data_IF_791696755358
#
_entry.id   IF_791696755358
#
_cell.length_a   1.000
_cell.length_b   1.000
_cell.length_c   1.000
_cell.angle_alpha   90.00
_cell.angle_beta   90.00
_cell.angle_gamma   90.00
#
_symmetry.space_group_name_H-M   'P 1'
#
loop_
_entity.id
_entity.type
_entity.pdbx_description
1 polymer ?
#
# COMPACT_ATOMS: atom_id res chain seq x y z
N UNK A 1 61.14 -20.08 -18.42
CA UNK A 1 61.51 -20.62 -19.80
C UNK A 1 60.21 -19.81 -20.40
N UNK A 2 60.91 -19.00 -21.69
CA UNK A 2 59.86 -17.88 -22.57
C UNK A 2 58.64 -17.14 -21.89
N UNK A 3 58.72 -15.89 -22.07
CA UNK A 3 59.09 -14.63 -22.51
C UNK A 3 58.70 -14.74 -24.38
N UNK A 4 57.81 -13.16 -24.74
CA UNK A 4 58.12 -11.91 -25.70
C UNK A 4 56.82 -11.50 -25.88
N UNK A 5 55.88 -10.34 -25.97
CA UNK A 5 56.83 -9.46 -26.10
C UNK A 5 56.34 -9.03 -28.10
N UNK A 6 55.46 -8.10 -28.24
CA UNK A 6 55.82 -6.76 -28.64
C UNK A 6 54.12 -6.13 -29.89
N UNK A 7 54.39 -5.00 -29.51
CA UNK A 7 54.22 -3.67 -29.93
C UNK A 7 54.24 -3.68 -31.10
N UNK A 8 53.91 -2.00 -31.54
CA UNK A 8 54.36 -0.94 -32.21
C UNK A 8 53.20 -0.82 -33.34
N UNK A 9 52.73 0.51 -33.27
CA UNK A 9 52.23 1.15 -34.50
C UNK A 9 51.30 1.05 -35.67
N UNK A 10 50.69 2.13 -36.75
CA UNK A 10 50.70 3.61 -36.55
C UNK A 10 49.87 4.22 -37.57
N UNK A 11 49.08 5.53 -37.79
CA UNK A 11 48.85 6.48 -38.66
C UNK A 11 47.59 6.09 -39.26
N UNK A 12 46.64 6.96 -39.78
CA UNK A 12 46.42 8.04 -39.41
C UNK A 12 45.34 8.93 -40.60
N UNK A 13 44.26 9.98 -39.88
CA UNK A 13 44.07 10.76 -40.94
C UNK A 13 42.27 10.66 -40.99
N UNK A 14 41.76 11.47 -40.39
CA UNK A 14 41.42 12.75 -40.34
C UNK A 14 39.94 13.20 -41.37
N UNK A 15 38.75 13.59 -40.97
CA UNK A 15 38.55 14.91 -40.67
C UNK A 15 37.26 15.20 -39.92
N UNK A 16 36.70 15.74 -38.99
CA UNK A 16 36.91 17.14 -39.32
C UNK A 16 35.48 17.69 -39.13
N UNK A 17 34.89 18.61 -38.39
CA UNK A 17 34.14 19.13 -38.28
C UNK A 17 34.16 20.34 -36.98
N UNK A 18 34.52 21.38 -36.40
CA UNK A 18 34.38 21.70 -35.28
C UNK A 18 33.05 23.38 -35.61
N UNK A 19 32.43 23.27 -34.67
CA UNK A 19 31.62 24.18 -34.20
C UNK A 19 32.45 25.20 -32.99
N UNK A 20 33.03 26.27 -32.83
CA UNK A 20 32.91 27.17 -31.38
C UNK A 20 31.61 27.62 -31.28
N UNK A 21 31.22 28.05 -30.00
CA UNK A 21 30.28 29.23 -29.77
C UNK A 21 31.24 29.93 -28.44
N UNK A 22 31.54 31.15 -28.23
CA UNK A 22 32.20 31.80 -27.92
C UNK A 22 31.16 32.23 -26.09
N UNK A 23 32.62 31.90 -25.42
CA UNK A 23 32.26 32.46 -24.07
C UNK A 23 31.61 33.91 -23.53
N UNK A 24 30.91 34.45 -22.97
CA UNK A 24 30.49 35.95 -22.84
C UNK A 24 30.94 35.89 -21.21
N UNK A 25 31.78 36.51 -21.20
CA UNK A 25 31.94 37.10 -20.09
C UNK A 25 31.30 38.37 -19.42
N UNK A 26 30.20 38.11 -18.25
CA UNK A 26 29.92 39.13 -17.79
C UNK A 26 29.89 38.81 -16.42
N UNK A 27 30.98 40.26 -15.88
CA UNK A 27 30.56 40.27 -14.35
C UNK A 27 29.64 40.95 -13.72
N UNK A 28 28.65 40.69 -13.00
CA UNK A 28 27.96 41.52 -12.37
C UNK A 28 27.65 41.40 -10.83
N UNK A 29 28.32 42.18 -10.56
CA UNK A 29 28.00 42.79 -8.79
C UNK A 29 26.95 41.68 -8.11
N UNK A 30 28.05 41.60 -6.73
CA UNK A 30 27.80 41.44 -5.59
C UNK A 30 26.72 42.48 -4.79
N UNK A 31 25.39 42.35 -4.92
CA UNK A 31 24.09 42.44 -3.95
C UNK A 31 24.00 41.69 -2.68
N UNK A 32 24.42 41.84 -1.85
CA UNK A 32 23.86 41.60 0.10
C UNK A 32 22.86 41.88 -0.12
N UNK A 33 21.88 41.42 -0.09
CA UNK A 33 20.95 41.60 0.26
C UNK A 33 20.44 40.61 1.71
N UNK A 34 21.14 41.02 2.69
CA UNK A 34 20.74 40.52 4.06
C UNK A 34 19.21 40.86 4.60
N UNK A 35 18.71 39.89 4.77
CA UNK A 35 16.78 40.26 5.09
C UNK A 35 16.95 40.32 6.56
N UNK A 36 16.66 40.94 7.54
CA UNK A 36 16.63 41.02 8.69
C UNK A 36 15.45 40.23 8.90
N UNK A 37 14.76 39.37 10.15
CA UNK A 37 14.41 38.76 10.91
C UNK A 37 13.43 39.76 11.50
N UNK A 38 11.87 39.40 11.09
CA UNK A 38 10.87 40.18 11.84
C UNK A 38 10.01 38.98 11.95
N UNK A 39 10.33 38.27 13.12
CA UNK A 39 8.83 37.30 13.81
C UNK A 39 7.27 38.01 13.96
N UNK A 40 6.19 38.08 13.23
CA UNK A 40 5.62 38.19 14.67
C UNK A 40 5.17 36.65 15.17
N UNK A 41 5.11 37.16 16.44
CA UNK A 41 4.59 36.04 17.64
C UNK A 41 3.33 35.52 17.18
N UNK A 42 2.66 34.08 17.08
CA UNK A 42 1.35 33.65 17.69
C UNK A 42 0.29 33.91 17.02
N UNK A 43 0.25 32.38 15.89
CA UNK A 43 -1.06 32.03 15.44
C UNK A 43 -1.34 30.37 16.42
N UNK A 44 -2.60 30.40 17.01
CA UNK A 44 -2.70 29.31 17.71
C UNK A 44 -3.63 28.35 17.10
N UNK A 45 -2.76 27.12 17.01
CA UNK A 45 -3.10 26.04 15.81
C UNK A 45 -4.51 24.95 16.18
N UNK A 46 -5.43 25.94 17.10
CA UNK A 46 -6.04 24.77 18.19
C UNK A 46 -7.62 24.61 17.52
N UNK A 47 -8.22 26.29 16.90
CA UNK A 47 -9.33 25.82 16.31
C UNK A 47 -10.00 26.43 15.04
N UNK A 48 -9.31 25.45 14.10
CA UNK A 48 -8.99 24.87 12.81
C UNK A 48 -10.42 23.20 12.03
N UNK A 49 -10.32 22.99 13.31
CA UNK A 49 -10.64 21.31 13.26
C UNK A 49 -11.97 20.94 14.12
N UNK A 50 -13.18 21.47 14.04
CA UNK A 50 -14.65 21.07 14.29
C UNK A 50 -15.84 21.82 12.93
N UNK A 51 -15.52 20.80 12.77
CA UNK A 51 -17.39 20.37 11.85
C UNK A 51 -17.26 19.77 10.54
N UNK A 52 -17.24 18.66 10.44
CA UNK A 52 -17.64 18.10 9.52
C UNK A 52 -18.72 16.91 9.83
N UNK A 53 -19.79 16.69 10.21
CA UNK A 53 -20.73 15.81 10.80
C UNK A 53 -21.50 15.50 9.55
N UNK A 54 -21.31 14.58 9.24
CA UNK A 54 -22.27 14.07 8.06
C UNK A 54 -24.20 13.14 9.06
N UNK A 55 -24.58 14.77 8.53
CA UNK A 55 -25.93 14.16 8.82
C UNK A 55 -26.62 13.93 7.71
N UNK A 56 -26.76 12.31 7.13
CA UNK A 56 -28.09 12.41 6.61
C UNK A 56 -28.76 13.20 6.54
N UNK A 57 -29.45 13.49 5.36
CA UNK A 57 -30.93 14.45 5.76
C UNK A 57 -30.75 15.61 4.24
N UNK A 58 -31.91 15.48 3.51
CA UNK A 58 -32.47 15.72 2.08
C UNK A 58 -32.32 17.86 2.74
N UNK A 59 -31.52 18.97 1.65
CA UNK A 59 -31.41 19.78 1.67
C UNK A 59 -31.92 20.45 0.67
N UNK A 60 -32.73 21.14 0.19
CA UNK A 60 -33.10 21.80 -0.86
C UNK A 60 -32.57 22.82 -0.45
N UNK A 61 -31.47 23.39 -1.81
CA UNK A 61 -31.32 24.57 -1.97
C UNK A 61 -32.08 26.06 -2.25
N UNK A 62 -32.44 26.58 -1.02
CA UNK A 62 -33.33 28.20 -1.64
C UNK A 62 -32.22 28.85 -0.87
N UNK A 63 -32.28 29.71 -2.36
CA UNK A 63 -31.14 31.18 -2.53
C UNK A 63 -31.98 32.26 -1.85
N UNK A 64 -31.08 33.05 -1.24
CA UNK A 64 -31.71 34.15 -0.75
C UNK A 64 -31.30 35.03 -1.58
N UNK A 65 -32.26 35.94 -2.68
CA UNK A 65 -31.77 37.60 -2.96
C UNK A 65 -32.71 38.16 -2.91
N UNK A 66 -32.39 39.76 -2.47
CA UNK A 66 -33.66 40.45 -1.86
C UNK A 66 -33.56 41.68 -2.98
N UNK A 67 -34.61 41.51 -3.46
CA UNK A 67 -35.28 42.66 -4.03
C UNK A 67 -34.55 43.93 -5.17
N UNK A 68 -34.76 44.14 -6.84
CA UNK A 68 -35.86 44.91 -7.15
C UNK A 68 -36.55 44.41 -8.29
N UNK A 69 -38.05 45.22 -7.99
CA UNK A 69 -38.99 44.75 -8.98
C UNK A 69 -39.41 45.74 -9.77
N UNK A 70 -39.80 45.24 -11.30
CA UNK A 70 -40.29 46.24 -12.11
C UNK A 70 -41.23 45.42 -13.10
N UNK A 71 -42.44 45.65 -12.87
CA UNK A 71 -43.44 44.51 -13.86
C UNK A 71 -43.18 44.61 -15.18
N UNK A 72 -43.11 44.20 -15.91
CA UNK A 72 -44.80 43.74 -17.31
C UNK A 72 -44.36 42.21 -17.29
N UNK A 73 -46.03 42.04 -18.20
CA UNK A 73 -46.78 40.97 -18.70
C UNK A 73 -45.84 39.91 -19.47
N UNK A 74 -45.85 38.82 -19.28
CA UNK A 74 -46.38 37.84 -20.42
C UNK A 74 -46.82 36.58 -19.79
N UNK A 75 -47.82 36.14 -19.80
CA UNK A 75 -48.53 34.56 -19.67
C UNK A 75 -47.67 33.13 -20.69
N UNK A 76 -47.01 32.51 -19.96
CA UNK A 76 -47.10 31.52 -21.08
C UNK A 76 -47.00 30.19 -19.80
N UNK A 77 -47.39 29.20 -20.55
CA UNK A 77 -48.06 27.68 -20.14
C UNK A 77 -46.90 27.00 -18.77
N UNK A 78 -47.49 26.51 -17.66
CA UNK A 78 -46.72 26.15 -16.65
C UNK A 78 -47.37 24.37 -16.66
N UNK A 79 -47.86 23.96 -17.62
CA UNK A 79 -48.89 22.72 -16.93
C UNK A 79 -47.91 21.38 -18.19
N UNK A 80 -47.29 21.64 -19.32
CA UNK A 80 -46.46 20.79 -19.85
C UNK A 80 -44.80 20.48 -19.31
N UNK A 81 -44.19 21.05 -18.65
CA UNK A 81 -43.01 20.78 -17.71
C UNK A 81 -43.24 20.13 -16.64
N UNK A 82 -44.58 19.54 -16.14
CA UNK A 82 -44.78 19.11 -14.64
C UNK A 82 -45.00 17.84 -15.11
N UNK A 83 -45.49 17.68 -16.28
CA UNK A 83 -45.89 15.98 -16.78
C UNK A 83 -44.37 15.23 -17.25
N UNK A 84 -43.33 16.26 -17.98
CA UNK A 84 -42.41 15.47 -18.07
C UNK A 84 -41.12 15.21 -17.11
N UNK A 85 -41.55 16.35 -15.98
CA UNK A 85 -40.22 15.50 -14.96
C UNK A 85 -41.27 14.59 -14.34
N UNK A 86 -42.06 14.23 -14.16
CA UNK A 86 -42.87 12.98 -13.43
C UNK A 86 -42.49 12.27 -13.93
N UNK A 87 -42.53 12.34 -15.82
CA UNK A 87 -42.44 10.55 -16.08
C UNK A 87 -40.92 10.38 -16.36
N UNK A 88 -39.78 11.51 -16.18
CA UNK A 88 -38.48 10.81 -16.23
C UNK A 88 -37.78 10.57 -14.95
N UNK A 89 -38.42 11.17 -14.07
CA UNK A 89 -38.50 10.43 -12.62
C UNK A 89 -38.94 9.00 -12.15
N UNK A 90 -39.91 8.92 -12.89
CA UNK A 90 -40.59 7.87 -12.81
C UNK A 90 -39.45 6.38 -13.88
N UNK A 91 -39.41 7.04 -15.12
CA UNK A 91 -38.59 6.29 -15.72
C UNK A 91 -37.29 5.60 -15.12
N UNK A 92 -36.50 6.79 -14.14
CA UNK A 92 -35.34 6.75 -13.80
C UNK A 92 -35.42 5.73 -12.41
N UNK A 93 -36.52 5.95 -11.72
CA UNK A 93 -37.10 5.05 -10.71
C UNK A 93 -37.18 3.73 -11.12
N UNK A 94 -37.77 3.15 -12.71
CA UNK A 94 -38.29 1.83 -13.01
C UNK A 94 -36.66 1.25 -13.42
N UNK A 95 -35.93 1.89 -14.08
CA UNK A 95 -34.41 1.53 -14.55
C UNK A 95 -33.46 1.13 -13.14
N UNK A 96 -33.51 1.74 -11.94
CA UNK A 96 -32.98 1.78 -10.94
C UNK A 96 -33.25 0.55 -10.22
N UNK A 97 -34.76 0.19 -10.57
CA UNK A 97 -35.19 -0.85 -9.81
C UNK A 97 -35.34 -2.00 -10.63
N UNK A 98 -35.30 -1.91 -11.96
CA UNK A 98 -34.57 -2.95 -12.58
C UNK A 98 -33.17 -3.75 -12.95
N UNK A 99 -32.67 -2.64 -12.51
CA UNK A 99 -30.96 -3.17 -12.39
C UNK A 99 -30.32 -3.30 -10.58
N UNK A 100 -31.51 -3.52 -9.90
CA UNK A 100 -32.12 -4.46 -8.73
C UNK A 100 -32.68 -5.44 -8.72
N UNK A 101 -32.96 -5.94 -9.96
CA UNK A 101 -34.05 -6.91 -9.39
C UNK A 101 -33.76 -8.20 -10.61
N UNK A 102 -32.93 -9.01 -11.56
CA UNK A 102 -32.68 -9.80 -11.92
C UNK A 102 -31.01 -10.39 -11.33
N UNK A 103 -31.13 -10.72 -9.99
CA UNK A 103 -30.86 -12.22 -9.60
C UNK A 103 -31.23 -12.68 -8.17
N UNK A 104 -33.06 -12.90 -8.36
CA UNK A 104 -33.32 -13.65 -7.46
C UNK A 104 -33.34 -14.85 -7.34
N UNK A 105 -32.21 -15.28 -7.02
CA UNK A 105 -31.09 -16.74 -7.06
C UNK A 105 -29.68 -16.46 -6.12
N UNK A 106 -29.75 -15.71 -5.37
CA UNK A 106 -28.79 -15.74 -4.38
C UNK A 106 -28.21 -17.07 -3.84
N UNK A 107 -27.13 -17.62 -4.52
CA UNK A 107 -26.12 -18.77 -4.02
C UNK A 107 -25.51 -17.83 -3.16
N UNK A 108 -25.63 -17.35 -1.81
CA UNK A 108 -25.71 -16.44 -0.78
C UNK A 108 -23.50 -17.04 -0.66
N UNK A 109 -22.60 -16.11 -0.98
CA UNK A 109 -21.42 -16.21 -0.91
C UNK A 109 -20.91 -16.66 0.31
N UNK A 110 -20.04 -17.28 0.70
CA UNK A 110 -19.18 -17.04 2.36
C UNK A 110 -17.77 -17.02 1.85
N UNK A 111 -17.40 -16.53 2.75
CA UNK A 111 -15.98 -15.83 2.88
C UNK A 111 -15.09 -16.44 3.96
N UNK A 112 -14.11 -17.59 3.74
CA UNK A 112 -13.31 -18.32 5.43
C UNK A 112 -12.13 -17.80 5.04
N UNK A 113 -11.17 -16.99 5.88
CA UNK A 113 -10.44 -16.73 6.11
C UNK A 113 -9.41 -16.99 7.02
N UNK A 114 -8.01 -17.73 6.90
CA UNK A 114 -7.16 -18.35 7.23
C UNK A 114 -6.09 -17.82 7.36
N UNK A 115 -5.88 -17.40 9.06
CA UNK A 115 -4.70 -16.51 9.04
C UNK A 115 -3.61 -17.73 9.92
N UNK A 116 -2.64 -17.75 8.35
CA UNK A 116 -1.78 -19.00 8.87
C UNK A 116 -0.51 -18.24 9.84
N UNK A 117 0.08 -18.68 10.88
CA UNK A 117 1.09 -17.78 11.98
C UNK A 117 -0.06 -17.21 12.91
N UNK A 118 -1.23 -17.71 13.08
CA UNK A 118 -2.27 -16.74 14.01
C UNK A 118 -1.36 -16.60 15.25
N UNK A 119 -0.60 -17.49 15.82
CA UNK A 119 0.13 -17.37 16.80
C UNK A 119 1.44 -16.76 16.75
N UNK A 120 1.73 -15.38 15.74
CA UNK A 120 2.43 -14.82 15.61
C UNK A 120 2.13 -13.21 16.24
N UNK A 121 3.29 -12.95 16.21
CA UNK A 121 3.02 -11.39 17.04
C UNK A 121 1.95 -10.56 15.64
N UNK A 122 2.28 -10.69 14.24
CA UNK A 122 1.94 -9.80 13.49
C UNK A 122 0.43 -9.90 13.29
N UNK A 123 0.03 -11.43 13.31
CA UNK A 123 -1.15 -11.70 13.24
C UNK A 123 -2.06 -11.21 14.85
N UNK A 124 -1.48 -11.14 15.83
CA UNK A 124 -2.02 -10.50 17.16
C UNK A 124 -2.39 -9.16 16.94
N UNK A 125 -0.92 -8.30 16.70
CA UNK A 125 -1.09 -6.88 17.00
C UNK A 125 -1.71 -6.21 15.82
N UNK A 126 -2.07 -6.55 14.59
CA UNK A 126 -2.17 -6.20 13.25
C UNK A 126 -3.47 -6.62 12.64
N UNK A 127 -3.41 -8.30 12.00
CA UNK A 127 -4.16 -8.72 11.38
C UNK A 127 -5.66 -9.25 12.04
N UNK A 128 -5.91 -9.64 13.22
CA UNK A 128 -7.21 -9.99 14.03
C UNK A 128 -7.99 -8.62 14.36
N UNK A 129 -7.29 -7.42 14.69
CA UNK A 129 -7.42 -5.78 14.86
C UNK A 129 -8.04 -5.57 13.54
N UNK A 130 -7.05 -5.57 12.26
CA UNK A 130 -7.81 -5.25 11.16
C UNK A 130 -8.92 -6.25 10.45
N UNK A 131 -9.27 -7.49 10.63
CA UNK A 131 -10.30 -7.93 10.59
C UNK A 131 -11.42 -7.48 11.23
N UNK A 132 -11.50 -7.58 12.74
CA UNK A 132 -12.35 -6.32 13.27
C UNK A 132 -12.85 -5.33 13.09
N UNK A 133 -11.72 -4.62 13.00
CA UNK A 133 -12.51 -3.41 12.37
C UNK A 133 -13.32 -3.49 11.09
N UNK A 134 -12.66 -4.26 10.27
CA UNK A 134 -13.89 -4.71 8.90
C UNK A 134 -15.08 -4.98 9.25
N UNK A 135 -15.35 -6.15 10.50
CA UNK A 135 -16.47 -6.19 10.85
C UNK A 135 -17.20 -5.48 11.43
N UNK A 136 -16.59 -4.02 12.92
CA UNK A 136 -17.59 -3.51 13.08
C UNK A 136 -17.72 -2.60 12.19
N UNK A 137 -17.26 -2.05 11.11
CA UNK A 137 -17.81 -1.33 9.88
C UNK A 137 -18.49 -1.61 9.43
N UNK A 138 -18.75 -3.10 9.27
CA UNK A 138 -19.95 -3.61 8.31
C UNK A 138 -19.32 -3.56 6.95
N UNK A 139 -18.01 -4.30 6.37
CA UNK A 139 -17.13 -3.97 5.30
C UNK A 139 -16.82 -5.52 5.20
N UNK A 140 -17.33 -6.67 6.30
CA UNK A 140 -17.28 -7.95 5.54
C UNK A 140 -18.56 -8.98 5.42
N UNK A 141 -18.68 -9.63 4.84
CA UNK A 141 -19.74 -10.35 3.80
C UNK A 141 -20.25 -10.88 5.41
N UNK A 142 -21.91 -11.11 5.08
CA UNK A 142 -22.76 -11.65 6.00
C UNK A 142 -22.21 -12.79 6.68
N UNK A 143 -21.73 -13.97 5.44
CA UNK A 143 -21.48 -15.00 6.03
C UNK A 143 -20.30 -15.14 5.75
N UNK A 144 -18.70 -15.06 7.15
CA UNK A 144 -17.74 -15.05 6.89
C UNK A 144 -17.27 -16.05 8.23
N UNK A 145 -16.47 -16.64 8.05
CA UNK A 145 -15.43 -17.54 9.03
C UNK A 145 -14.27 -16.89 9.28
N UNK A 146 -13.42 -17.17 10.58
CA UNK A 146 -12.24 -17.53 10.64
C UNK A 146 -11.23 -18.12 11.06
N UNK A 147 -9.97 -18.71 10.47
CA UNK A 147 -9.25 -19.81 10.95
C UNK A 147 -7.96 -19.85 11.57
N UNK A 148 -7.72 -19.44 12.44
CA UNK A 148 -6.21 -19.66 12.70
C UNK A 148 -5.42 -20.73 13.06
N UNK A 149 -4.31 -20.52 11.83
CA UNK A 149 -3.36 -22.05 11.71
C UNK A 149 -2.55 -21.60 12.29
N UNK A 150 -1.45 -22.22 13.10
CA UNK A 150 -0.36 -22.67 13.56
C UNK A 150 -0.05 -24.03 13.80
N UNK A 151 1.41 -24.13 14.53
CA UNK A 151 2.60 -25.36 14.76
C UNK A 151 1.62 -25.32 16.12
N UNK A 152 1.06 -24.26 16.70
CA UNK A 152 0.96 -24.42 18.74
C UNK A 152 -0.11 -25.15 19.08
N UNK A 153 0.07 -26.10 19.57
CA UNK A 153 -1.45 -26.29 19.88
C UNK A 153 -2.47 -25.48 20.86
N UNK A 154 -3.18 -24.75 20.47
CA UNK A 154 -4.37 -24.38 21.00
C UNK A 154 -5.45 -24.69 21.01
N UNK A 155 -6.90 -24.30 21.58
CA UNK A 155 -8.28 -24.47 21.03
C UNK A 155 -8.72 -22.97 20.92
N UNK A 156 -10.10 -23.19 20.45
CA UNK A 156 -10.78 -21.95 19.52
C UNK A 156 -11.00 -21.18 21.25
N UNK A 157 -10.95 -21.24 22.27
CA UNK A 157 -10.99 -20.62 23.57
C UNK A 157 -9.94 -19.94 23.61
N UNK A 158 -8.55 -20.15 23.60
CA UNK A 158 -7.51 -19.40 23.62
C UNK A 158 -7.47 -18.67 22.92
N UNK A 159 -7.71 -19.00 21.48
CA UNK A 159 -7.07 -17.92 20.75
C UNK A 159 -8.15 -17.30 20.47
N UNK A 160 -9.86 -17.10 21.05
CA UNK A 160 -10.32 -16.05 21.05
C UNK A 160 -10.02 -14.78 22.14
N UNK A 161 -9.55 -15.64 23.59
CA UNK A 161 -8.80 -15.14 24.78
C UNK A 161 -7.30 -14.63 24.16
N UNK A 162 -6.81 -14.41 23.38
CA UNK A 162 -5.63 -14.03 23.09
C UNK A 162 -5.96 -12.83 21.87
N UNK A 163 -6.57 -12.89 21.06
CA UNK A 163 -7.41 -11.86 20.26
C UNK A 163 -7.38 -10.91 20.72
N UNK A 164 -8.86 -11.11 21.99
CA UNK A 164 -9.81 -10.04 22.95
C UNK A 164 -8.74 -9.18 23.39
N UNK A 165 -7.80 -9.44 23.86
CA UNK A 165 -6.29 -8.71 24.57
C UNK A 165 -6.30 -7.62 23.86
N UNK A 166 -6.21 -7.71 22.27
CA UNK A 166 -5.88 -6.70 21.16
C UNK A 166 -6.66 -6.09 20.43
N UNK A 167 -7.69 -6.57 20.41
CA UNK A 167 -8.94 -5.84 20.35
C UNK A 167 -9.37 -4.74 20.26
N UNK A 168 -9.66 -3.18 20.23
CA UNK A 168 -9.72 -2.04 20.45
C UNK A 168 -10.78 -1.60 19.60
N UNK A 169 -11.91 -1.38 20.46
CA UNK A 169 -12.99 0.09 19.75
C UNK A 169 -12.46 0.88 19.07
N UNK A 170 -13.22 1.08 17.83
CA UNK A 170 -12.74 2.22 17.54
C UNK A 170 -13.40 3.77 18.58
N UNK A 171 -12.96 4.95 17.93
CA UNK A 171 -13.11 6.21 18.93
C UNK A 171 -14.26 6.71 18.69
N UNK A 172 -15.28 6.50 17.62
CA UNK A 172 -16.32 6.61 16.68
C UNK A 172 -17.84 5.75 18.08
N UNK A 173 -18.12 5.76 18.76
CA UNK A 173 -18.87 5.59 19.66
C UNK A 173 -20.31 4.84 19.24
N UNK A 174 -20.31 3.92 18.40
CA UNK A 174 -20.97 3.08 18.42
C UNK A 174 -21.91 2.21 19.34
N UNK A 175 -22.64 2.71 20.54
CA UNK A 175 -23.98 1.48 21.29
C UNK A 175 -22.82 0.53 20.61
N UNK A 176 -22.57 -0.71 21.56
CA UNK A 176 -22.34 -2.03 21.21
C UNK A 176 -21.31 -2.38 21.13
N UNK A 177 -20.02 -1.79 21.08
CA UNK A 177 -18.80 -2.70 20.72
C UNK A 177 -18.45 -3.73 21.35
N UNK A 178 -19.38 -4.48 22.29
CA UNK A 178 -18.68 -5.42 23.59
C UNK A 178 -19.43 -7.01 22.75
N UNK A 179 -20.49 -6.07 22.74
CA UNK A 179 -21.56 -7.64 21.37
C UNK A 179 -20.88 -7.50 20.49
N UNK A 180 -20.41 -6.57 19.62
CA UNK A 180 -20.01 -6.88 18.29
C UNK A 180 -19.04 -7.50 17.92
N UNK A 181 -18.05 -7.50 19.23
CA UNK A 181 -16.46 -8.03 20.08
C UNK A 181 -16.93 -9.79 20.00
N UNK A 182 -17.96 -9.74 20.96
CA UNK A 182 -18.33 -11.30 21.36
C UNK A 182 -18.61 -11.87 20.10
N UNK A 183 -19.51 -11.37 19.29
CA UNK A 183 -19.84 -11.77 17.99
C UNK A 183 -18.99 -12.38 17.05
N UNK A 184 -17.88 -11.49 16.71
CA UNK A 184 -16.62 -11.35 16.30
C UNK A 184 -16.08 -12.61 16.74
N UNK A 185 -16.13 -12.75 17.76
CA UNK A 185 -14.78 -13.84 18.24
C UNK A 185 -15.66 -14.91 18.22
N UNK A 186 -16.97 -15.42 18.53
CA UNK A 186 -17.84 -16.51 17.94
C UNK A 186 -17.52 -16.98 16.46
N UNK A 187 -17.25 -16.50 15.59
CA UNK A 187 -16.71 -16.62 14.12
C UNK A 187 -15.32 -16.56 14.52
N UNK A 188 -14.03 -16.80 15.08
CA UNK A 188 -12.65 -17.26 15.17
C UNK A 188 -12.88 -18.84 15.50
N UNK A 189 -12.25 -19.72 14.96
CA UNK A 189 -11.69 -21.13 15.25
C UNK A 189 -10.21 -21.53 14.92
N UNK A 190 -9.90 -22.28 15.33
CA UNK A 190 -8.66 -22.68 15.58
C UNK A 190 -8.47 -24.08 15.38
N UNK A 191 -7.25 -24.09 14.33
CA UNK A 191 -6.68 -25.51 13.94
C UNK A 191 -4.95 -25.74 14.10
N UNK A 192 -4.52 -26.80 14.58
CA UNK A 192 -3.00 -27.10 14.75
C UNK A 192 -2.92 -27.57 13.45
N UNK A 193 -1.91 -27.28 13.18
CA UNK A 193 -1.20 -28.10 11.97
C UNK A 193 0.35 -27.69 11.58
N UNK A 194 1.04 -28.87 10.46
CA UNK A 194 2.34 -27.84 10.42
C UNK A 194 2.03 -27.01 8.71
N UNK A 195 2.91 -26.47 8.62
CA UNK A 195 2.66 -25.64 6.87
C UNK A 195 3.21 -26.82 5.73
N UNK A 196 3.79 -27.17 6.18
CA UNK A 196 4.28 -28.45 5.02
C UNK A 196 3.64 -29.60 4.49
N UNK A 197 2.57 -29.90 5.58
CA UNK A 197 1.83 -31.60 5.74
C UNK A 197 0.18 -30.79 4.77
N UNK A 198 0.42 -31.95 3.78
CA UNK A 198 -0.97 -32.31 3.06
C UNK A 198 -2.22 -32.51 3.98
N UNK A 199 -1.88 -33.38 4.61
CA UNK A 199 -2.83 -33.82 5.64
C UNK A 199 -3.27 -33.28 6.28
N UNK A 200 -2.65 -32.17 7.22
CA UNK A 200 -3.15 -31.59 8.41
C UNK A 200 -4.33 -30.05 7.61
N UNK A 201 -3.58 -29.55 6.20
CA UNK A 201 -4.47 -28.69 4.61
C UNK A 201 -5.80 -29.38 4.44
N UNK A 202 -5.87 -31.01 4.61
CA UNK A 202 -6.99 -31.48 4.08
C UNK A 202 -7.91 -31.17 5.35
N UNK A 203 -7.34 -31.83 6.59
CA UNK A 203 -8.13 -31.82 7.64
C UNK A 203 -8.49 -29.96 8.06
N UNK A 204 -7.76 -29.48 7.52
CA UNK A 204 -8.34 -27.47 7.62
C UNK A 204 -9.51 -27.52 6.17
N UNK A 205 -9.58 -28.23 5.32
CA UNK A 205 -10.30 -27.78 4.23
C UNK A 205 -11.97 -28.56 4.74
N UNK A 206 -11.91 -30.12 5.53
CA UNK A 206 -13.58 -30.21 6.15
C UNK A 206 -13.75 -29.59 7.25
N UNK A 207 -12.75 -29.06 7.95
CA UNK A 207 -12.97 -28.01 8.99
C UNK A 207 -14.36 -26.54 8.25
N UNK A 208 -13.29 -26.52 7.45
CA UNK A 208 -13.91 -25.33 6.26
C UNK A 208 -15.29 -25.44 5.49
N UNK A 209 -15.29 -26.34 5.04
CA UNK A 209 -16.61 -26.95 4.77
C UNK A 209 -17.44 -27.03 5.41
N UNK A 210 -17.24 -27.50 6.61
CA UNK A 210 -18.58 -27.49 7.47
C UNK A 210 -19.39 -26.03 8.21
N UNK A 211 -18.66 -24.91 7.71
CA UNK A 211 -19.24 -23.79 7.52
C UNK A 211 -19.65 -23.38 6.68
N UNK A 212 -19.07 -23.84 5.43
CA UNK A 212 -19.55 -22.90 4.30
C UNK A 212 -20.89 -23.64 3.68
N UNK A 213 -21.64 -24.69 4.25
CA UNK A 213 -22.76 -25.38 4.21
C UNK A 213 -23.37 -25.19 2.60
N UNK A 214 -22.59 -24.97 1.88
CA UNK A 214 -23.29 -25.28 0.64
C UNK A 214 -23.30 -24.34 -0.60
N UNK A 215 -22.64 -23.05 0.28
CA UNK A 215 -22.34 -21.84 -0.30
C UNK A 215 -21.40 -21.65 -1.24
N UNK A 216 -21.47 -20.99 -2.05
CA UNK A 216 -20.47 -20.39 -2.90
C UNK A 216 -19.17 -20.16 -2.01
N UNK A 217 -18.14 -21.22 -1.98
CA UNK A 217 -17.08 -20.74 -0.27
C UNK A 217 -15.96 -19.78 -1.54
N UNK A 218 -15.76 -18.98 -0.88
CA UNK A 218 -14.50 -17.82 -1.36
C UNK A 218 -13.47 -17.52 -0.33
N UNK A 219 -11.97 -18.28 -0.43
CA UNK A 219 -11.26 -18.55 0.78
C UNK A 219 -9.64 -17.75 0.42
N UNK A 220 -9.62 -17.05 1.80
CA UNK A 220 -8.62 -15.94 1.81
C UNK A 220 -7.63 -16.77 3.21
N UNK A 221 -6.14 -16.99 2.08
CA UNK A 221 -4.73 -17.57 3.01
C UNK A 221 -4.65 -16.30 3.35
N UNK A 222 -4.12 -15.75 4.45
CA UNK A 222 -3.28 -14.45 5.14
C UNK A 222 -2.31 -15.46 5.43
N UNK A 223 -0.69 -15.33 4.93
CA UNK A 223 0.48 -15.84 5.55
C UNK A 223 1.50 -15.28 6.11
N UNK A 224 1.16 -15.14 7.67
CA UNK A 224 1.43 -14.08 8.74
C UNK A 224 2.81 -15.02 9.05
N UNK A 225 3.61 -15.60 8.43
CA UNK A 225 4.80 -16.57 8.64
C UNK A 225 6.08 -15.95 8.23
N UNK A 226 6.96 -17.39 8.22
CA UNK A 226 8.75 -16.61 7.82
C UNK A 226 8.66 -17.06 6.56
N UNK A 227 9.30 -16.23 5.53
CA UNK A 227 9.34 -16.62 4.07
C UNK A 227 10.05 -17.74 3.74
N UNK A 228 10.77 -18.56 4.52
CA UNK A 228 10.87 -19.79 3.98
C UNK A 228 10.21 -20.81 4.12
N UNK A 229 8.89 -20.62 4.71
CA UNK A 229 7.80 -21.64 4.78
C UNK A 229 7.07 -20.98 3.56
N UNK A 230 7.16 -19.91 2.90
CA UNK A 230 5.93 -19.60 2.13
C UNK A 230 5.36 -20.44 1.14
N UNK A 231 6.38 -20.94 0.42
CA UNK A 231 6.26 -21.70 -0.45
C UNK A 231 5.24 -23.19 -0.94
N UNK A 232 5.50 -23.82 0.69
CA UNK A 232 5.11 -24.81 1.63
C UNK A 232 3.72 -24.98 1.67
N UNK A 233 3.37 -23.79 2.74
CA UNK A 233 2.22 -23.56 2.94
C UNK A 233 1.01 -22.76 1.35
N UNK A 234 1.65 -22.37 0.35
CA UNK A 234 1.51 -21.98 -0.98
C UNK A 234 0.46 -23.63 -0.95
N UNK A 235 1.29 -24.17 -1.92
CA UNK A 235 1.30 -25.47 -1.95
C UNK A 235 0.62 -26.59 -1.35
N UNK A 236 0.53 -26.42 -0.18
CA UNK A 236 -0.31 -27.32 0.56
C UNK A 236 -1.91 -26.29 0.93
N UNK A 237 -1.86 -25.14 1.06
CA UNK A 237 -3.21 -24.12 0.45
C UNK A 237 -4.16 -24.83 -0.92
N UNK A 238 -2.98 -24.85 -1.85
CA UNK A 238 -3.61 -24.39 -3.14
C UNK A 238 -3.75 -26.13 -3.78
N UNK A 239 -3.19 -27.14 -3.19
CA UNK A 239 -3.53 -28.20 -3.64
C UNK A 239 -4.73 -29.64 -2.71
N UNK A 240 -4.88 -28.71 -1.17
CA UNK A 240 -5.52 -29.47 -0.25
C UNK A 240 -6.31 -29.01 -0.13
N UNK A 241 -6.88 -27.57 0.35
CA UNK A 241 -7.68 -26.62 0.77
C UNK A 241 -8.09 -25.18 0.21
N UNK A 242 -7.92 -25.74 -1.03
CA UNK A 242 -8.84 -24.58 -2.21
C UNK A 242 -9.81 -24.51 -2.14
N UNK A 243 -10.61 -23.70 -2.86
CA UNK A 243 -12.17 -23.55 -2.85
C UNK A 243 -12.17 -24.86 -4.24
N UNK A 244 -13.42 -25.34 -3.94
CA UNK A 244 -14.30 -25.95 -5.03
C UNK A 244 -15.27 -25.48 -6.16
N UNK A 245 -15.67 -24.33 -5.23
CA UNK A 245 -16.94 -23.54 -6.35
C UNK A 245 -16.72 -22.09 -6.26
N UNK A 246 -15.89 -20.91 -5.41
CA UNK A 246 -15.15 -19.48 -5.42
C UNK A 246 -14.05 -19.83 -5.86
N UNK A 247 -13.75 -18.60 -5.68
CA UNK A 247 -12.07 -18.10 -5.42
C UNK A 247 -11.09 -18.36 -4.51
N UNK A 248 -10.13 -18.56 -4.86
CA UNK A 248 -8.63 -18.77 -3.48
C UNK A 248 -7.63 -17.76 -4.19
N UNK A 249 -7.52 -17.18 -3.00
CA UNK A 249 -6.24 -15.90 -2.99
C UNK A 249 -5.73 -16.29 -1.36
N UNK A 250 -4.29 -15.56 -1.74
CA UNK A 250 -3.11 -15.43 -0.98
C UNK A 250 -2.52 -14.43 -0.96
N UNK A 251 -2.66 -13.85 0.64
CA UNK A 251 -2.10 -12.47 1.04
C UNK A 251 -0.58 -13.36 1.78
N UNK A 252 0.39 -12.48 0.87
CA UNK A 252 2.33 -12.85 1.58
C UNK A 252 2.39 -11.60 1.70
N UNK A 253 3.43 -11.63 2.90
CA UNK A 253 4.06 -10.55 3.34
C UNK A 253 5.04 -10.49 3.05
N UNK A 254 5.91 -9.39 3.55
CA UNK A 254 7.81 -9.16 3.16
C UNK A 254 8.68 -10.34 3.76
N UNK A 255 9.48 -10.39 3.17
CA UNK A 255 10.07 -10.37 2.30
C UNK A 255 10.12 -11.46 1.18
N UNK A 256 10.38 -10.33 0.20
CA UNK A 256 9.71 -10.93 -1.30
C UNK A 256 10.89 -11.78 -1.87
N UNK A 257 12.33 -12.02 -1.63
CA UNK A 257 13.46 -12.16 -1.53
C UNK A 257 14.61 -11.32 -1.69
N UNK A 258 15.68 -11.35 -1.63
CA UNK A 258 17.03 -10.32 -1.27
C UNK A 258 17.27 -9.96 -2.40
N UNK A 259 17.36 -9.61 -3.36
CA UNK A 259 17.61 -9.54 -4.90
C UNK A 259 16.66 -9.98 -5.81
N UNK A 260 17.01 -9.59 -7.35
CA UNK A 260 16.34 -9.97 -8.35
C UNK A 260 16.22 -11.50 -8.26
N UNK A 261 17.52 -12.07 -8.37
CA UNK A 261 17.14 -13.91 -8.66
C UNK A 261 16.19 -14.59 -7.69
N UNK A 262 16.63 -13.94 -6.15
CA UNK A 262 15.83 -14.89 -5.06
C UNK A 262 14.32 -14.66 -5.40
N UNK A 263 13.68 -13.42 -5.68
CA UNK A 263 12.99 -12.56 -6.28
C UNK A 263 12.03 -13.39 -7.01
N UNK A 264 12.58 -13.84 -8.21
CA UNK A 264 12.18 -14.42 -9.73
C UNK A 264 11.98 -15.77 -8.75
N UNK A 265 13.07 -16.16 -8.04
CA UNK A 265 12.72 -17.70 -8.04
C UNK A 265 11.42 -18.11 -7.24
N UNK A 266 11.16 -17.46 -5.86
CA UNK A 266 9.91 -17.39 -5.02
C UNK A 266 8.80 -16.83 -6.35
N UNK A 267 8.68 -16.07 -6.97
CA UNK A 267 7.67 -15.78 -8.04
C UNK A 267 7.54 -17.12 -8.85
N UNK A 268 8.63 -17.71 -9.49
CA UNK A 268 8.55 -19.14 -10.58
C UNK A 268 7.76 -20.19 -8.84
N UNK A 269 8.22 -20.36 -7.93
CA UNK A 269 7.85 -21.25 -7.50
C UNK A 269 5.99 -21.13 -6.98
N UNK A 270 5.65 -19.88 -6.86
CA UNK A 270 4.10 -19.36 -6.20
C UNK A 270 3.51 -19.37 -7.61
N UNK A 271 3.84 -19.46 -8.88
CA UNK A 271 3.51 -19.60 -10.16
C UNK A 271 3.04 -20.88 -10.37
N UNK A 272 3.69 -22.04 -9.53
CA UNK A 272 3.05 -23.56 -9.89
C UNK A 272 2.04 -23.96 -9.45
N UNK A 273 1.33 -23.11 -8.43
CA UNK A 273 0.11 -23.39 -7.39
C UNK A 273 -0.62 -22.67 -7.46
N UNK A 274 -0.47 -21.05 -7.71
CA UNK A 274 -1.70 -19.51 -8.13
C UNK A 274 -0.95 -19.05 -9.47
N UNK A 275 -2.26 -18.74 -9.81
CA UNK A 275 -2.31 -17.32 -10.98
C UNK A 275 -2.43 -15.88 -10.11
N UNK A 276 -2.02 -14.91 -11.19
CA UNK A 276 -1.09 -14.15 -10.37
C UNK A 276 -2.26 -13.13 -10.04
N UNK A 277 -3.46 -13.20 -10.63
CA UNK A 277 -4.71 -12.66 -9.58
C UNK A 277 -5.21 -13.08 -8.47
N UNK A 278 -4.29 -14.41 -8.23
CA UNK A 278 -4.66 -14.89 -6.42
C UNK A 278 -3.89 -14.73 -5.45
N UNK A 279 -2.50 -14.16 -6.17
CA UNK A 279 -1.58 -13.70 -4.81
C UNK A 279 -1.83 -11.89 -5.19
N UNK A 280 -1.75 -11.68 -3.68
CA UNK A 280 -1.58 -10.43 -2.84
C UNK A 280 -0.56 -10.37 -1.87
N UNK A 281 0.69 -9.80 -2.81
CA UNK A 281 1.88 -9.07 -2.29
C UNK A 281 1.62 -7.77 -1.31
N UNK A 282 1.63 -8.33 0.22
CA UNK A 282 1.97 -6.77 0.67
C UNK A 282 2.82 -5.92 0.52
N UNK A 283 2.47 -4.52 0.29
CA UNK A 283 3.25 -3.49 0.82
C UNK A 283 2.29 -2.60 1.72
N UNK A 284 2.24 -2.45 3.04
CA UNK A 284 1.38 -1.72 3.86
C UNK A 284 1.46 0.04 3.68
N UNK A 285 2.46 0.26 2.74
CA UNK A 285 2.00 1.81 2.52
C UNK A 285 1.74 2.07 1.34
N UNK A 286 0.98 1.75 0.56
CA UNK A 286 0.01 1.95 -0.33
C UNK A 286 -1.72 1.52 0.25
N UNK A 287 -1.62 1.33 1.54
CA UNK A 287 -2.83 1.46 2.45
C UNK A 287 -2.67 2.70 3.28
N UNK A 288 -2.22 3.50 2.92
CA UNK A 288 -1.85 4.65 3.98
C UNK A 288 -2.48 5.99 3.21
N UNK A 289 -3.44 6.48 3.93
CA UNK A 289 -4.30 7.60 2.93
C UNK A 289 -4.23 8.32 2.36
N UNK A 290 -2.62 8.92 2.86
CA UNK A 290 -2.18 10.03 2.09
C UNK A 290 -1.27 9.52 1.23
N UNK A 291 -1.05 7.79 0.56
CA UNK A 291 -0.33 7.37 -0.57
C UNK A 291 -1.73 7.26 -1.39
N UNK A 292 -2.61 6.73 -1.13
CA UNK A 292 -4.14 6.48 -2.40
C UNK A 292 -4.60 7.55 -2.27
N UNK A 293 -4.14 9.06 -1.86
CA UNK A 293 -4.71 10.51 -1.99
C UNK A 293 -3.93 10.64 -3.42
N UNK A 294 -2.72 9.95 -3.89
CA UNK A 294 -1.87 10.38 -4.52
C UNK A 294 -2.27 10.48 -5.96
N UNK A 295 -2.95 9.57 -6.45
CA UNK A 295 -3.74 8.99 -8.05
C UNK A 295 -4.87 10.36 -7.88
N UNK A 296 -5.56 10.72 -6.89
CA UNK A 296 -6.65 11.84 -6.73
C UNK A 296 -6.38 13.03 -7.00
N UNK A 297 -4.76 13.35 -6.20
CA UNK A 297 -4.43 14.51 -5.96
C UNK A 297 -3.70 14.85 -7.60
N UNK A 298 -3.12 14.24 -8.23
CA UNK A 298 -2.83 14.16 -9.74
C UNK A 298 -3.77 14.02 -11.18
N UNK A 299 -4.79 13.16 -10.67
CA UNK A 299 -5.57 12.95 -12.04
C UNK A 299 -6.86 13.23 -11.72
N UNK A 300 -7.44 14.04 -11.07
CA UNK A 300 -8.70 15.02 -10.96
C UNK A 300 -8.49 16.49 -10.40
N UNK A 301 -7.44 16.97 -10.47
CA UNK A 301 -7.23 18.48 -10.53
C UNK A 301 -6.37 18.71 -11.72
N UNK A 302 -7.04 19.37 -12.69
CA UNK A 302 -6.47 19.88 -13.77
C UNK A 302 -5.29 20.82 -13.77
N UNK A 303 -5.43 21.72 -12.40
CA UNK A 303 -4.53 22.59 -11.84
C UNK A 303 -3.13 21.84 -11.89
N UNK A 304 -3.27 20.79 -11.18
CA UNK A 304 -1.95 19.62 -11.33
C UNK A 304 -1.09 19.31 -12.54
N UNK A 305 -2.09 18.77 -12.79
CA UNK A 305 -1.26 18.31 -14.63
C UNK A 305 -0.30 18.98 -15.38
N UNK A 306 -0.17 20.11 -15.64
CA UNK A 306 0.52 20.53 -16.63
C UNK A 306 1.89 20.78 -15.67
N UNK A 307 1.87 21.22 -14.48
CA UNK A 307 3.04 21.00 -13.48
C UNK A 307 3.86 19.87 -12.85
N UNK A 308 2.85 19.02 -12.95
CA UNK A 308 3.68 17.32 -12.74
C UNK A 308 4.65 17.60 -13.46
N UNK A 309 5.64 18.14 -14.21
CA UNK A 309 6.51 17.32 -15.80
C UNK A 309 7.81 18.66 -14.85
N UNK A 310 8.89 17.66 -15.62
CA UNK A 310 10.17 18.33 -15.67
C UNK A 310 10.21 19.75 -16.29
N UNK A 311 9.39 20.21 -16.88
CA UNK A 311 9.21 21.98 -16.99
C UNK A 311 9.10 22.73 -15.71
N UNK A 312 8.83 22.21 -14.48
CA UNK A 312 8.74 22.89 -13.64
C UNK A 312 8.96 21.95 -12.01
N UNK A 313 9.16 20.82 -11.79
CA UNK A 313 9.18 20.25 -11.03
C UNK A 313 11.16 19.95 -11.56
N UNK A 314 12.33 20.68 -10.12
CA UNK A 314 13.34 20.38 -10.02
C UNK A 314 14.19 18.99 -9.58
N UNK A 315 12.95 18.78 -8.50
CA UNK A 315 13.69 17.40 -8.14
C UNK A 315 12.52 17.18 -7.26
N UNK A 316 12.44 15.57 -6.52
CA UNK A 316 11.60 15.18 -5.75
C UNK A 316 11.91 14.43 -5.09
N UNK A 317 12.00 14.41 -3.43
CA UNK A 317 12.27 13.94 -2.02
C UNK A 317 11.27 13.20 -1.51
N UNK A 318 12.12 11.64 -1.46
CA UNK A 318 10.99 10.73 -1.00
C UNK A 318 12.14 10.46 0.80
N UNK A 319 11.46 10.98 1.68
CA UNK A 319 12.45 10.76 2.81
C UNK A 319 11.42 9.55 3.94
N UNK A 320 11.94 8.62 4.55
CA UNK A 320 11.23 8.06 5.45
C UNK A 320 12.77 8.20 6.53
N UNK A 321 11.86 8.81 7.81
CA UNK A 321 12.83 8.81 9.24
C UNK A 321 12.06 7.94 10.23
N UNK A 322 12.99 7.62 10.95
CA UNK A 322 12.13 6.61 12.11
C UNK A 322 13.15 7.55 13.16
N UNK A 323 12.65 7.92 14.58
CA UNK A 323 13.00 8.42 16.00
C UNK A 323 13.93 7.36 16.96
N UNK A 324 13.52 6.01 16.34
CA UNK A 324 14.24 4.93 17.11
C UNK A 324 15.66 3.97 16.34
N UNK A 325 15.76 3.35 17.21
CA UNK A 325 17.00 2.19 16.39
C UNK A 325 15.92 1.08 15.94
N UNK A 326 17.29 -0.18 15.90
CA UNK A 326 16.63 -1.55 16.30
C UNK A 326 15.90 -2.08 16.69
N UNK A 327 15.91 -1.64 18.18
CA UNK A 327 14.86 -2.02 19.24
C UNK A 327 15.07 -3.58 19.64
N UNK A 328 16.44 -4.11 19.78
CA UNK A 328 16.88 -5.64 19.94
C UNK A 328 16.28 -6.66 18.56
N UNK A 329 15.73 -6.26 17.56
CA UNK A 329 15.66 -6.95 16.24
C UNK A 329 16.60 -6.58 14.88
N UNK A 330 18.15 -6.03 16.09
CA UNK A 330 19.31 -5.72 15.71
C UNK A 330 19.80 -7.28 14.06
N UNK A 331 19.40 -7.94 14.92
CA UNK A 331 20.02 -9.74 14.31
C UNK A 331 19.06 -10.16 12.79
N UNK A 332 17.52 -9.81 12.97
CA UNK A 332 16.91 -9.51 11.87
C UNK A 332 17.29 -8.50 10.82
N UNK A 333 17.18 -7.68 10.83
CA UNK A 333 17.68 -6.58 10.28
C UNK A 333 18.79 -6.81 9.50
N UNK A 334 20.02 -6.89 10.16
CA UNK A 334 21.55 -7.06 10.02
C UNK A 334 21.34 -7.73 8.34
N UNK A 335 20.53 -8.75 8.62
CA UNK A 335 20.17 -9.64 7.23
C UNK A 335 19.58 -8.71 5.71
N UNK A 336 19.13 -7.53 6.04
CA UNK A 336 18.49 -6.84 4.83
C UNK A 336 19.26 -5.35 5.04
N UNK A 337 19.03 -4.82 5.86
CA UNK A 337 19.79 -3.41 5.64
C UNK A 337 18.64 -2.26 5.02
N UNK A 338 18.33 -1.26 5.64
CA UNK A 338 17.78 -0.30 4.92
C UNK A 338 16.59 -0.19 3.65
N UNK A 339 17.97 -0.79 2.75
CA UNK A 339 17.76 -0.45 1.12
C UNK A 339 16.57 -1.66 1.12
N UNK A 340 16.23 -2.44 1.74
CA UNK A 340 16.07 -3.72 1.41
C UNK A 340 14.48 -3.13 2.01
N UNK A 341 14.97 -3.10 3.64
CA UNK A 341 13.55 -3.31 4.36
C UNK A 341 12.06 -2.26 3.74
N UNK A 342 13.34 -1.14 3.53
CA UNK A 342 12.40 0.40 3.27
C UNK A 342 12.08 0.87 1.70
N UNK A 343 13.74 1.21 1.11
CA UNK A 343 13.90 1.71 -0.25
C UNK A 343 13.40 0.87 -1.42
N UNK A 344 13.73 -0.16 -1.14
CA UNK A 344 13.60 -0.99 -2.23
C UNK A 344 11.35 -1.34 -2.84
N UNK A 345 10.98 -1.05 -1.19
CA UNK A 345 9.50 -1.42 -1.46
C UNK A 345 8.49 -0.26 -1.15
N UNK A 346 8.69 0.58 0.42
CA UNK A 346 7.83 1.33 0.46
C UNK A 346 8.15 3.08 -0.18
N UNK A 347 9.33 3.14 -0.13
CA UNK A 347 9.82 4.46 -0.97
C UNK A 347 9.70 4.50 -2.42
N UNK A 348 10.24 2.98 -3.17
CA UNK A 348 9.97 2.86 -4.45
C UNK A 348 8.23 2.10 -4.75
N UNK A 349 7.56 2.32 -3.97
CA UNK A 349 5.87 2.28 -4.46
C UNK A 349 5.26 3.18 -4.54
N UNK A 350 5.83 4.65 -3.79
CA UNK A 350 5.60 5.43 -3.39
C UNK A 350 5.82 6.53 -4.81
N UNK A 351 7.23 6.32 -5.16
CA UNK A 351 8.02 6.78 -6.17
C UNK A 351 7.29 6.56 -7.39
N UNK A 352 6.26 5.42 -7.58
CA UNK A 352 5.65 4.69 -8.58
C UNK A 352 4.82 5.05 -8.78
N UNK A 353 3.78 6.08 -7.88
CA UNK A 353 2.62 6.09 -8.09
C UNK A 353 2.39 7.57 -8.27
N UNK A 354 3.81 8.58 -7.72
CA UNK A 354 3.93 9.54 -8.01
C UNK A 354 4.39 10.35 -9.62
N UNK A 355 4.87 9.21 -9.90
CA UNK A 355 5.83 9.49 -11.35
C UNK A 355 5.34 9.10 -12.47
N UNK A 356 4.27 7.88 -12.62
CA UNK A 356 3.62 7.02 -13.70
C UNK A 356 2.79 8.40 -14.15
N UNK A 357 2.29 7.79 -15.43
CA UNK A 357 1.45 8.21 -16.57
C UNK A 357 0.24 8.55 -16.33
N UNK A 358 -0.97 8.98 -16.78
CA UNK A 358 -2.67 8.99 -16.06
C UNK A 358 -2.83 7.88 -16.70
N UNK A 359 -3.32 6.60 -15.78
CA UNK A 359 -4.16 5.35 -16.24
C UNK A 359 -5.19 5.29 -17.29
N UNK A 360 -5.21 4.86 -18.41
CA UNK A 360 -6.15 4.50 -19.32
C UNK A 360 -7.55 4.34 -18.12
N UNK A 361 -7.87 3.68 -17.33
CA UNK A 361 -8.67 3.64 -16.09
C UNK A 361 -7.91 3.51 -15.08
N UNK A 362 -9.58 3.62 -14.13
CA UNK A 362 -8.94 2.95 -12.49
C UNK A 362 -9.19 1.67 -12.24
N UNK A 363 -8.93 0.70 -13.52
CA UNK A 363 -9.04 -0.60 -13.22
C UNK A 363 -7.75 -0.88 -12.54
N UNK A 364 -7.35 -1.88 -11.71
CA UNK A 364 -6.06 -2.67 -10.85
C UNK A 364 -5.16 -2.72 -11.84
N UNK A 365 -5.12 -3.23 -13.08
CA UNK A 365 -3.83 -3.83 -14.23
C UNK A 365 -3.40 -2.32 -15.26
N UNK A 366 -4.07 -1.70 -15.41
CA UNK A 366 -3.81 -0.41 -15.90
C UNK A 366 -3.08 0.49 -15.16
N UNK A 367 -3.37 1.02 -13.63
CA UNK A 367 -2.65 1.33 -12.83
C UNK A 367 -1.49 0.94 -12.61
N UNK A 368 -1.63 -1.11 -12.29
CA UNK A 368 -0.32 -1.66 -12.78
C UNK A 368 1.13 -1.30 -13.68
N UNK A 369 -0.12 -1.41 -14.74
CA UNK A 369 0.83 -0.94 -15.81
C UNK A 369 2.00 0.19 -15.83
N UNK A 370 1.40 1.06 -15.86
CA UNK A 370 1.74 2.54 -15.43
C UNK A 370 2.86 2.68 -14.77
N UNK A 371 2.63 1.85 -13.15
CA UNK A 371 3.52 1.87 -12.73
C UNK A 371 4.71 0.89 -13.07
N UNK A 372 4.71 -0.06 -13.65
CA UNK A 372 5.84 -0.58 -14.29
C UNK A 372 6.48 -0.07 -15.32
N UNK A 373 5.65 0.59 -15.87
CA UNK A 373 6.35 1.68 -17.42
C UNK A 373 7.40 2.63 -16.42
N UNK A 374 7.18 3.22 -15.36
CA UNK A 374 8.23 4.04 -14.85
C UNK A 374 9.44 2.90 -14.56
N UNK A 375 9.04 1.70 -13.47
CA UNK A 375 10.20 1.08 -13.13
C UNK A 375 11.47 1.22 -13.94
N UNK A 376 10.34 0.75 -15.34
CA UNK A 376 11.01 -0.14 -16.71
C UNK A 376 12.25 1.20 -17.33
N UNK A 377 11.58 2.52 -16.93
CA UNK A 377 12.39 3.56 -17.85
C UNK A 377 13.34 3.99 -16.30
N UNK A 378 13.48 3.35 -15.59
CA UNK A 378 14.20 3.66 -13.76
C UNK A 378 15.81 3.26 -14.94
N UNK A 379 16.75 3.67 -14.62
CA UNK A 379 18.19 3.89 -14.50
C UNK A 379 18.82 3.14 -13.45
N UNK A 380 19.54 1.88 -13.32
CA UNK A 380 19.92 0.80 -12.39
C UNK A 380 20.92 2.05 -11.57
N UNK A 381 20.67 1.99 -10.45
CA UNK A 381 21.80 2.51 -9.49
C UNK A 381 22.68 2.62 -9.70
N UNK A 382 23.72 3.55 -9.55
CA UNK A 382 25.15 3.56 -9.02
C UNK A 382 25.61 3.75 -7.88
N UNK A 383 26.79 3.08 -7.88
CA UNK A 383 27.48 3.42 -6.39
C UNK A 383 27.37 4.80 -5.79
N UNK A 384 28.09 5.31 -6.94
CA UNK A 384 28.41 7.14 -6.89
C UNK A 384 26.92 8.15 -6.64
N UNK A 385 25.87 7.55 -6.78
CA UNK A 385 24.78 8.26 -6.47
C UNK A 385 24.12 7.50 -5.50
N UNK A 386 25.22 6.87 -4.49
CA UNK A 386 24.39 6.47 -3.05
C UNK A 386 25.38 6.79 -1.52
N UNK A 387 24.42 7.47 -1.14
CA UNK A 387 25.28 7.61 0.26
C UNK A 387 24.42 6.50 1.45
N UNK A 388 25.34 6.01 1.90
CA UNK A 388 25.14 4.65 2.95
C UNK A 388 25.76 5.30 4.19
N UNK A 389 24.50 5.10 5.47
CA UNK A 389 25.68 5.76 7.08
C UNK A 389 25.04 4.06 7.67
N UNK A 390 25.65 4.15 8.98
CA UNK A 390 25.15 3.44 9.80
C UNK A 390 25.39 4.26 11.19
N UNK A 391 24.21 4.72 12.45
CA UNK A 391 24.29 4.90 13.47
C UNK A 391 24.88 4.62 14.24
N UNK A 392 25.60 5.30 15.14
CA UNK A 392 26.16 5.39 16.40
C UNK A 392 26.13 5.97 17.40
N UNK A 393 26.82 5.55 18.63
CA UNK A 393 25.89 5.62 20.02
C UNK A 393 25.80 7.42 20.00
N UNK A 394 24.57 7.83 20.73
CA UNK A 394 24.69 9.32 20.82
C UNK A 394 24.16 10.19 22.36
N UNK A 395 24.36 10.76 22.97
CA UNK A 395 23.79 11.23 24.32
C UNK A 395 23.39 12.27 24.11
N UNK A 396 22.11 12.51 24.26
CA UNK A 396 20.78 13.55 24.59
C UNK A 396 19.76 13.70 25.45
N UNK A 397 19.81 14.93 26.10
CA UNK A 397 19.02 15.08 27.48
C UNK A 397 20.05 14.37 28.71
N UNK A 398 20.93 13.96 28.56
CA UNK A 398 21.51 12.72 30.03
C UNK A 398 20.92 11.41 29.02
N UNK A 399 20.29 11.05 28.29
CA UNK A 399 20.09 9.81 27.97
C UNK A 399 21.38 9.44 27.35
N UNK A 400 21.96 8.43 27.20
CA UNK A 400 22.35 7.69 26.24
C UNK A 400 22.01 6.24 25.46
N UNK A 401 22.19 6.67 24.04
CA UNK A 401 21.52 5.92 23.11
C UNK A 401 22.25 4.99 22.35
N UNK A 402 22.26 3.79 22.56
CA UNK A 402 23.02 2.75 21.69
C UNK A 402 23.35 2.84 20.43
N UNK A 403 24.73 2.72 19.94
CA UNK A 403 24.78 2.70 18.41
C UNK A 403 24.14 0.79 17.49
N UNK A 404 24.31 1.02 16.78
CA UNK A 404 23.67 -0.40 16.37
C UNK A 404 24.45 -1.55 16.29
N UNK A 405 25.74 -1.21 16.13
CA UNK A 405 27.09 -2.30 16.79
C UNK A 405 26.76 -2.69 18.51
N UNK A 406 25.95 -1.91 19.13
CA UNK A 406 26.00 -2.55 20.48
C UNK A 406 25.11 -2.90 20.62
N UNK A 407 24.11 -3.44 19.63
CA UNK A 407 23.36 -4.67 19.70
C UNK A 407 23.79 -6.09 19.82
N UNK A 408 23.55 -6.70 20.97
CA UNK A 408 24.38 -8.21 21.00
C UNK A 408 23.38 -8.72 20.21
N UNK A 409 22.87 -8.58 19.40
CA UNK A 409 22.50 -9.57 18.10
C UNK A 409 22.85 -9.26 16.95
N UNK A 410 23.38 -7.99 17.05
CA UNK A 410 24.28 -8.02 15.56
C UNK A 410 25.58 -8.66 15.18
N UNK A 411 26.03 -8.85 14.48
CA UNK A 411 27.60 -9.52 14.49
C UNK A 411 28.63 -8.39 14.47
N UNK A 412 29.30 -8.34 15.05
CA UNK A 412 30.81 -7.75 15.70
C UNK A 412 31.36 -7.01 14.02
N UNK A 413 31.53 -5.83 14.03
CA UNK A 413 31.81 -5.31 12.67
C UNK A 413 30.83 -5.54 11.65
N UNK A 414 29.94 -5.84 11.50
CA UNK A 414 28.64 -5.45 10.75
C UNK A 414 28.58 -4.12 9.70
N UNK A 415 28.50 -4.18 8.87
CA UNK A 415 29.06 -2.95 7.72
C UNK A 415 27.16 -3.03 7.10
N UNK A 416 26.04 -3.21 8.03
CA UNK A 416 24.54 -3.03 7.29
C UNK A 416 24.33 -1.38 7.69
N UNK A 417 24.23 -1.37 6.32
CA UNK A 417 23.43 0.21 6.33
C UNK A 417 22.22 0.32 7.28
N UNK A 418 22.34 1.50 8.39
CA UNK A 418 20.67 1.72 8.58
C UNK A 418 20.43 2.90 7.99
N UNK A 419 21.07 3.56 7.24
CA UNK A 419 20.89 5.07 6.91
C UNK A 419 21.15 4.62 5.13
N UNK A 420 20.61 4.99 4.04
CA UNK A 420 20.41 5.49 2.70
C UNK A 420 20.00 6.66 2.37
N UNK A 421 20.85 7.11 1.43
CA UNK A 421 20.18 7.79 0.24
C UNK A 421 20.54 7.73 -1.09
N UNK A 422 19.77 8.11 -1.84
CA UNK A 422 19.88 7.79 -3.24
C UNK A 422 19.67 8.55 -4.70
N UNK A 423 19.80 8.99 -5.13
CA UNK A 423 19.59 9.84 -6.74
C UNK A 423 18.92 8.70 -7.50
N UNK A 424 17.86 8.81 -8.48
CA UNK A 424 17.12 8.50 -8.81
C UNK A 424 17.06 8.91 -9.90
N UNK A 425 17.00 7.99 -11.47
CA UNK A 425 16.28 9.20 -12.31
C UNK A 425 15.41 7.92 -12.84
N UNK A 426 14.36 8.61 -13.79
CA UNK A 426 13.42 8.01 -14.79
C UNK A 426 13.88 8.61 -16.14
N UNK A 427 14.28 7.56 -17.49
CA UNK A 427 14.03 8.21 -18.75
C UNK A 427 12.84 8.72 -19.15
N UNK A 428 12.09 9.04 -19.32
CA UNK A 428 10.93 9.32 -19.79
C UNK A 428 10.78 10.87 -20.57
N UNK A 429 9.64 11.11 -21.24
CA UNK A 429 9.67 12.57 -21.55
C UNK A 429 9.16 13.43 -20.55
N UNK A 430 8.59 12.78 -19.74
CA UNK A 430 7.95 13.46 -18.39
C UNK A 430 9.05 13.99 -17.15
N UNK A 431 10.26 13.18 -17.06
CA UNK A 431 11.31 13.40 -16.23
C UNK A 431 12.62 13.32 -16.62
N UNK A 432 12.73 12.93 -17.68
CA UNK A 432 14.20 13.19 -17.55
C UNK A 432 14.78 14.68 -17.43
N UNK A 433 15.94 14.73 -16.91
CA UNK A 433 16.77 15.58 -16.06
C UNK A 433 16.11 16.29 -14.60
N UNK A 434 15.03 15.13 -14.05
CA UNK A 434 14.15 15.42 -12.56
C UNK A 434 15.46 14.57 -11.90
#
# INVERSE_FOLDING_TARGET
MASLSSSVTSRSCRSGYSACFPAVNSNRLSRSLSFLSACPQGLNFHELCVRFQRKSGRASVFMQDGAIVTDSNSKEDKSSLKGLKDEVLSALSQEAAKVGAESDGQNQSTVSITVVGASGDLAKKKIFPALFALYYEDCLPEHFTIYGYSRSKMTDVELRKMVSKTLTCRIDKRANCGEKMDEFLKRCYYHSGQYDSQDHFTELDKKLKGHEAGRISNRLFYLSIPPNIFVDAVKCASSSASSANGWTRVIVEKPFGRDSESSAALTRSFKQYLEEDQIFRIDHYLGKELVENLSVLRFSNLIFEPLWSRQYIRNVQLIFSEDFGTEGRGGYFDNYGIIRDIMQNHLLQILTLFAMETPVSLDAEDIRNEKVKVLRSMRPIQVDDVVIGQYKSHTKGGVTYPGYTDDKTVQKGSLTPTFAAAALFIDNARWDGV
#
